data_IF_702327817212
#
_entry.id   IF_702327817212
#
_cell.length_a   1.000
_cell.length_b   1.000
_cell.length_c   1.000
_cell.angle_alpha   90.00
_cell.angle_beta   90.00
_cell.angle_gamma   90.00
#
_symmetry.space_group_name_H-M   'P 1'
#
loop_
_entity.id
_entity.type
_entity.pdbx_description
1 polymer ?
#
# COMPACT_ATOMS: atom_id res chain seq x y z
N UNK A 1 8.46 3.08 -11.19
CA UNK A 1 9.86 3.44 -9.80
C UNK A 1 10.28 2.54 -9.57
N UNK A 2 9.63 1.41 -9.08
CA UNK A 2 9.86 0.12 -8.62
C UNK A 2 9.40 -1.15 -8.69
N UNK A 3 9.07 -1.05 -10.11
CA UNK A 3 8.48 -1.67 -10.70
C UNK A 3 9.17 -3.30 -10.36
N UNK A 4 9.92 -3.13 -10.09
CA UNK A 4 10.91 -4.96 -10.06
C UNK A 4 10.37 -5.37 -8.61
N UNK A 5 9.69 -4.87 -7.69
CA UNK A 5 9.80 -4.98 -6.30
C UNK A 5 7.72 -6.31 -6.69
N UNK A 6 8.29 -7.23 -6.37
CA UNK A 6 7.31 -8.29 -5.64
C UNK A 6 6.35 -8.13 -4.58
N UNK A 7 5.30 -7.31 -4.49
CA UNK A 7 4.61 -7.25 -2.77
C UNK A 7 4.76 -8.47 -2.74
N UNK A 8 4.58 -9.42 -3.02
CA UNK A 8 3.99 -11.17 -2.38
C UNK A 8 5.13 -11.51 -1.60
N UNK A 9 7.06 -11.30 -1.88
CA UNK A 9 8.11 -11.35 -1.06
C UNK A 9 7.52 -10.15 0.54
N UNK A 10 6.57 -9.51 0.60
CA UNK A 10 6.38 -8.69 1.69
C UNK A 10 5.22 -8.63 2.64
N UNK A 11 4.73 -9.63 1.82
CA UNK A 11 3.47 -9.93 2.36
C UNK A 11 3.13 -11.19 3.24
N UNK A 12 3.63 -12.32 2.38
CA UNK A 12 4.15 -13.52 3.13
C UNK A 12 5.43 -13.70 3.84
N UNK A 13 6.47 -12.27 4.19
CA UNK A 13 7.07 -12.19 5.03
C UNK A 13 6.50 -11.90 6.17
N UNK A 14 6.15 -12.58 7.61
CA UNK A 14 5.22 -11.62 8.86
C UNK A 14 6.26 -10.48 9.12
N UNK A 15 7.37 -10.61 9.70
CA UNK A 15 7.88 -9.50 10.08
C UNK A 15 8.10 -8.28 8.64
N UNK A 16 8.18 -8.33 7.58
CA UNK A 16 8.15 -7.60 6.39
C UNK A 16 7.03 -6.87 6.40
N UNK A 17 5.76 -7.93 5.92
CA UNK A 17 4.38 -7.36 6.16
C UNK A 17 3.74 -5.91 7.03
N UNK A 18 4.13 -6.57 8.31
CA UNK A 18 3.79 -5.79 9.48
C UNK A 18 4.69 -4.72 9.69
N UNK A 19 5.70 -4.76 9.32
CA UNK A 19 6.82 -3.55 8.79
C UNK A 19 5.85 -2.25 8.38
N UNK A 20 5.84 -2.81 6.82
CA UNK A 20 5.31 -2.14 6.01
C UNK A 20 3.98 -1.33 6.19
N UNK A 21 2.96 -2.22 7.00
CA UNK A 21 1.49 -2.19 7.72
C UNK A 21 1.75 -0.79 8.66
N UNK A 22 2.49 -1.23 9.59
CA UNK A 22 2.71 -0.10 10.38
C UNK A 22 3.43 1.37 9.78
N UNK A 23 4.04 0.98 8.81
CA UNK A 23 5.00 2.41 8.39
C UNK A 23 3.32 2.74 7.57
N UNK A 24 2.63 2.27 6.89
CA UNK A 24 1.74 2.79 6.16
C UNK A 24 0.55 3.52 7.28
N UNK A 25 -0.16 2.95 8.84
CA UNK A 25 -0.78 3.05 9.07
C UNK A 25 -0.05 4.35 10.17
N UNK A 26 1.31 4.56 10.35
CA UNK A 26 1.90 5.76 11.06
C UNK A 26 2.22 5.47 12.04
N UNK A 27 2.15 3.80 12.50
CA UNK A 27 2.17 3.47 13.85
C UNK A 27 3.79 3.14 14.04
N UNK A 28 4.40 3.15 12.78
CA UNK A 28 6.42 2.90 12.85
C UNK A 28 6.98 3.82 11.55
N UNK A 29 8.31 3.27 11.71
CA UNK A 29 8.70 3.91 10.74
C UNK A 29 8.93 2.81 9.21
N UNK A 30 8.99 3.74 8.34
CA UNK A 30 9.24 3.45 6.96
C UNK A 30 10.79 3.06 7.06
N UNK A 31 11.27 1.97 6.38
CA UNK A 31 12.63 1.92 7.03
C UNK A 31 13.13 1.34 5.36
N UNK A 32 12.53 1.71 4.34
CA UNK A 32 13.20 1.61 2.79
C UNK A 32 12.60 2.28 2.27
N UNK A 33 13.44 2.76 1.54
CA UNK A 33 13.06 3.76 0.32
C UNK A 33 11.55 4.02 -0.59
N UNK A 34 11.40 2.17 -1.00
CA UNK A 34 10.22 2.19 -1.63
C UNK A 34 8.91 2.33 -0.58
N UNK A 35 8.90 1.40 0.67
CA UNK A 35 7.72 1.61 1.54
C UNK A 35 7.50 3.24 1.75
N UNK A 36 8.84 4.04 1.77
CA UNK A 36 8.25 5.61 2.00
C UNK A 36 7.54 6.19 0.75
N UNK A 37 8.26 5.56 -0.86
CA UNK A 37 7.95 6.04 -2.07
C UNK A 37 6.17 5.84 -2.02
N UNK A 38 6.00 4.34 -1.70
CA UNK A 38 4.57 3.92 -2.13
C UNK A 38 3.41 4.31 -1.02
N UNK A 39 3.52 4.62 0.27
CA UNK A 39 2.66 5.46 1.49
C UNK A 39 2.49 6.72 0.97
N UNK A 40 3.39 7.34 0.30
CA UNK A 40 3.42 9.05 -0.23
C UNK A 40 2.86 8.78 -1.65
N UNK A 41 3.00 7.99 -2.46
CA UNK A 41 2.05 7.44 -3.68
C UNK A 41 0.42 6.87 -3.54
N UNK A 42 0.09 5.84 -2.79
CA UNK A 42 -0.66 5.41 -2.21
C UNK A 42 -1.93 6.32 -2.57
N UNK A 43 -2.56 6.94 -1.24
CA UNK A 43 -3.42 7.97 -1.54
C UNK A 43 -4.16 8.32 -2.98
N UNK A 44 -3.09 9.00 -3.68
CA UNK A 44 -3.24 9.39 -5.39
C UNK A 44 -3.81 8.12 -5.82
N UNK A 45 -3.12 6.65 -5.79
CA UNK A 45 -3.57 5.73 -6.56
C UNK A 45 -4.66 5.05 -6.43
N UNK A 46 -5.04 5.31 -4.93
CA UNK A 46 -6.61 4.90 -4.54
C UNK A 46 -7.83 6.02 -5.19
N UNK A 47 -7.60 7.26 -5.12
CA UNK A 47 -8.34 8.40 -5.51
C UNK A 47 -8.71 7.99 -6.99
N UNK A 48 -7.84 7.87 -7.78
CA UNK A 48 -7.23 8.07 -9.21
C UNK A 48 -7.69 6.91 -10.11
N UNK A 49 -7.83 5.84 -9.09
CA UNK A 49 -8.02 4.40 -9.43
C UNK A 49 -6.67 4.09 -10.04
N UNK A 50 -5.61 4.28 -9.47
CA UNK A 50 -4.36 3.67 -10.21
C UNK A 50 -4.18 4.44 -11.70
N UNK A 51 -4.47 5.53 -11.85
CA UNK A 51 -4.37 6.60 -13.67
C UNK A 51 -3.17 6.75 -13.46
N UNK A 52 -1.88 6.98 -12.57
CA UNK A 52 -0.39 7.16 -12.78
C UNK A 52 0.45 5.40 -12.66
N UNK A 53 0.06 4.98 -12.22
CA UNK A 53 0.39 3.43 -11.79
C UNK A 53 0.55 2.84 -13.46
N UNK A 54 1.77 1.96 -13.76
CA UNK A 54 1.93 1.41 -14.38
C UNK A 54 1.69 -0.24 -14.45
N UNK A 55 1.30 -0.84 -15.92
CA UNK A 55 0.63 -2.19 -15.27
C UNK A 55 0.93 -3.27 -14.68
N UNK A 56 2.43 -3.34 -13.80
CA UNK A 56 3.05 -3.91 -13.23
C UNK A 56 2.28 -3.77 -11.86
N UNK A 57 2.26 -2.10 -11.76
CA UNK A 57 1.82 -1.71 -10.40
C UNK A 57 0.55 -2.03 -9.90
N UNK A 58 -0.40 -2.27 -11.17
CA UNK A 58 -1.77 -2.46 -11.03
C UNK A 58 -1.91 -4.09 -10.50
N UNK A 59 -1.04 -4.84 -11.42
CA UNK A 59 -1.09 -5.66 -11.37
C UNK A 59 -0.90 -6.40 -10.06
N UNK A 60 0.09 -5.64 -9.32
CA UNK A 60 1.04 -5.93 -8.28
C UNK A 60 -0.19 -5.33 -7.20
N UNK A 61 -1.03 -4.29 -7.27
CA UNK A 61 -1.93 -3.79 -6.32
C UNK A 61 -3.00 -5.16 -6.51
N UNK A 62 -3.68 -5.37 -7.34
CA UNK A 62 -4.76 -7.10 -7.26
C UNK A 62 -4.20 -7.61 -6.67
N UNK A 63 -2.94 -8.38 -6.96
CA UNK A 63 -2.33 -9.38 -6.50
C UNK A 63 -1.99 -9.00 -4.09
N UNK A 64 -1.93 -7.93 -4.10
CA UNK A 64 -1.95 -7.43 -2.56
C UNK A 64 -3.64 -7.37 -2.41
N UNK A 65 -4.50 -7.20 -2.97
CA UNK A 65 -5.56 -6.52 -2.37
C UNK A 65 -6.60 -7.92 -2.56
N UNK A 66 -5.86 -9.13 -2.87
CA UNK A 66 -6.50 -10.12 -3.31
C UNK A 66 -5.82 -11.18 -1.84
N UNK A 67 -4.44 -10.92 -1.63
CA UNK A 67 -4.29 -11.60 -0.03
C UNK A 67 -4.40 -11.02 0.90
N UNK A 68 -4.80 -9.90 0.62
CA UNK A 68 -5.18 -8.96 2.27
C UNK A 68 -6.81 -9.44 2.69
N UNK A 69 -7.66 -9.19 1.48
CA UNK A 69 -8.86 -9.46 1.71
C UNK A 69 -8.89 -11.47 1.70
N UNK A 70 -8.27 -12.04 1.90
CA UNK A 70 -8.44 -13.53 1.95
C UNK A 70 -7.69 -13.72 3.48
N UNK A 71 -6.42 -12.62 3.74
CA UNK A 71 -5.78 -13.15 5.10
C UNK A 71 -5.98 -12.17 6.51
N UNK A 72 -6.42 -11.00 5.94
CA UNK A 72 -6.38 -9.88 6.85
C UNK A 72 -7.25 -8.56 6.53
N UNK A 73 -8.52 -8.91 6.10
CA UNK A 73 -9.58 -7.86 5.60
C UNK A 73 -9.75 -7.05 6.25
N UNK A 74 -9.79 -7.20 7.82
CA UNK A 74 -10.26 -6.19 9.09
C UNK A 74 -8.82 -4.67 8.85
N UNK A 75 -7.76 -5.17 8.68
CA UNK A 75 -6.46 -4.52 8.57
C UNK A 75 -6.58 -3.71 6.97
N UNK A 76 -6.73 -4.38 5.84
CA UNK A 76 -6.96 -4.07 4.31
C UNK A 76 -8.05 -2.96 4.51
N UNK A 77 -9.06 -3.02 5.07
CA UNK A 77 -10.16 -2.57 5.14
C UNK A 77 -9.74 -1.14 5.95
N UNK A 78 -9.18 -0.96 6.72
CA UNK A 78 -8.41 0.16 7.58
C UNK A 78 -7.62 1.24 6.82
N UNK A 79 -6.58 0.47 5.85
CA UNK A 79 -5.71 0.50 5.20
C UNK A 79 -6.41 1.86 4.43
N UNK A 80 -7.06 1.08 3.71
CA UNK A 80 -7.71 1.47 2.28
C UNK A 80 -8.94 2.81 3.27
N UNK A 81 -9.58 2.86 3.83
CA UNK A 81 -10.07 4.03 4.60
C UNK A 81 -9.07 5.39 5.21
N UNK A 82 -8.08 4.68 5.74
CA UNK A 82 -6.91 5.72 5.72
C UNK A 82 -6.56 6.74 4.75
N UNK A 83 -6.32 5.71 3.60
CA UNK A 83 -5.65 6.22 2.58
C UNK A 83 -6.72 7.19 1.84
N UNK A 84 -7.54 6.97 1.98
CA UNK A 84 -8.59 7.53 1.16
C UNK A 84 -9.30 8.63 2.02
N UNK A 85 -8.84 9.09 3.72
CA UNK A 85 -9.08 10.08 4.38
C UNK A 85 -7.63 11.03 4.10
N UNK A 86 -6.41 10.85 3.92
CA UNK A 86 -4.95 11.04 3.78
C UNK A 86 -5.55 12.04 1.98
N UNK A 87 -6.18 11.14 1.27
CA UNK A 87 -6.24 11.99 -0.26
C UNK A 87 -7.37 13.51 -0.22
N UNK A 88 -7.87 12.96 0.43
CA UNK A 88 -8.91 14.11 0.92
C UNK A 88 -8.50 14.89 1.79
N UNK A 89 -7.45 15.31 2.29
CA UNK A 89 -6.46 16.47 3.35
C UNK A 89 -5.47 17.09 2.31
N UNK A 90 -4.99 16.08 1.09
CA UNK A 90 -4.24 16.74 -0.02
C UNK A 90 -4.95 17.54 -0.96
N UNK A 91 -5.88 17.75 -1.11
CA UNK A 91 -7.10 18.36 -1.87
C UNK A 91 -7.83 19.57 -1.04
N UNK A 92 -7.73 19.23 0.27
CA UNK A 92 -8.33 20.62 1.10
C UNK A 92 -7.20 21.76 1.58
#
# INVERSE_FOLDING_TARGET
>A
KYDYIDPMEIVNNDRLRDQYYNCFMNTGPCVTPDAIYFKEHFPEAVVTKCKKCTEIQKTNFEKLAIWYNENRPDEWTALIKKFMEDAKKQNS
#
